data_IF_415936442391
#
_entry.id   IF_415936442391
#
_cell.length_a   1.000
_cell.length_b   1.000
_cell.length_c   1.000
_cell.angle_alpha   90.00
_cell.angle_beta   90.00
_cell.angle_gamma   90.00
#
_symmetry.space_group_name_H-M   'P 1'
#
loop_
_entity.id
_entity.type
_entity.pdbx_description
1 polymer ?
#
# COMPACT_ATOMS: atom_id res chain seq x y z
N UNK A 1 8.42 -3.07 21.03
CA UNK A 1 7.14 -1.99 20.63
C UNK A 1 6.04 -3.32 20.57
N UNK A 2 6.21 -4.04 21.47
CA UNK A 2 5.30 -5.59 21.08
C UNK A 2 3.68 -5.09 21.73
N UNK A 3 3.37 -4.14 21.82
CA UNK A 3 1.99 -3.48 22.13
C UNK A 3 1.17 -2.99 20.79
N UNK A 4 1.97 -2.21 20.24
CA UNK A 4 1.56 -2.10 18.46
C UNK A 4 1.20 -2.49 17.22
N UNK A 5 2.68 -3.93 17.18
CA UNK A 5 2.07 -5.17 16.56
C UNK A 5 2.17 -6.16 16.97
N UNK A 6 1.73 -7.28 16.99
CA UNK A 6 1.81 -8.74 17.32
C UNK A 6 2.78 -8.73 16.05
N UNK A 7 3.54 -10.00 15.99
CA UNK A 7 5.17 -10.13 15.49
C UNK A 7 3.89 -10.75 14.15
N UNK A 8 4.20 -9.68 12.84
CA UNK A 8 3.45 -10.17 11.80
C UNK A 8 3.90 -11.53 11.06
N UNK A 9 3.25 -12.63 11.16
CA UNK A 9 3.40 -14.02 10.87
C UNK A 9 4.83 -13.44 9.58
N UNK A 10 5.80 -14.32 9.44
CA UNK A 10 6.60 -14.40 8.39
C UNK A 10 6.10 -13.76 6.99
N UNK A 11 5.81 -12.69 6.68
CA UNK A 11 5.61 -12.45 5.27
C UNK A 11 6.05 -11.03 4.69
N UNK A 12 6.10 -10.56 3.66
CA UNK A 12 6.77 -9.42 3.20
C UNK A 12 6.61 -8.43 3.29
N UNK A 13 5.45 -7.84 4.13
CA UNK A 13 4.90 -6.98 4.43
C UNK A 13 5.75 -6.73 5.97
N UNK A 14 6.56 -7.48 6.44
CA UNK A 14 7.18 -7.39 8.01
C UNK A 14 8.35 -6.50 7.45
N UNK A 15 8.53 -6.48 6.76
CA UNK A 15 10.18 -5.33 6.78
C UNK A 15 9.87 -3.93 6.90
N UNK A 16 8.91 -3.39 5.62
CA UNK A 16 8.27 -2.08 6.28
C UNK A 16 7.84 -1.78 7.34
N UNK A 17 7.25 -2.14 7.74
CA UNK A 17 6.37 -2.41 9.28
C UNK A 17 7.15 -2.92 10.37
N UNK A 18 8.37 -3.40 10.41
CA UNK A 18 8.96 -3.42 11.06
C UNK A 18 10.42 -2.59 11.29
N UNK A 19 10.73 -1.52 10.21
CA UNK A 19 11.36 -0.09 10.45
C UNK A 19 10.49 0.76 11.19
N UNK A 20 9.02 0.82 10.67
CA UNK A 20 8.57 1.41 11.16
C UNK A 20 8.52 1.72 13.08
N UNK A 21 8.26 0.24 13.07
CA UNK A 21 8.31 -0.17 14.87
C UNK A 21 9.28 -0.08 15.13
N UNK A 22 10.88 -0.37 14.34
CA UNK A 22 12.29 0.07 15.08
C UNK A 22 12.28 1.30 15.20
N UNK A 23 11.73 2.53 14.23
CA UNK A 23 12.46 3.56 14.44
C UNK A 23 11.32 4.17 15.68
N UNK A 24 9.94 3.60 16.05
CA UNK A 24 9.35 4.24 17.37
C UNK A 24 10.13 3.57 18.39
N UNK A 25 10.22 2.33 18.19
CA UNK A 25 11.45 1.84 19.88
C UNK A 25 12.93 2.91 19.56
N UNK A 26 13.31 2.86 18.86
CA UNK A 26 14.08 4.00 19.28
C UNK A 26 14.58 5.65 19.16
N UNK A 27 12.86 5.80 18.58
CA UNK A 27 12.49 7.03 19.27
C UNK A 27 11.82 7.23 20.83
N UNK A 28 12.54 6.22 21.34
CA UNK A 28 11.72 5.93 22.65
C UNK A 28 10.02 6.32 23.32
N UNK A 29 9.44 6.14 21.92
CA UNK A 29 7.95 6.37 22.41
C UNK A 29 7.11 5.44 23.35
N UNK A 30 6.24 5.70 24.06
CA UNK A 30 6.12 4.68 25.07
C UNK A 30 4.37 4.62 24.80
N UNK A 31 3.61 3.62 25.34
CA UNK A 31 2.59 3.21 24.84
C UNK A 31 1.79 4.56 25.60
N UNK A 32 1.45 5.27 26.55
CA UNK A 32 1.26 6.42 26.90
C UNK A 32 1.13 7.55 25.86
N UNK A 33 1.85 8.08 25.44
CA UNK A 33 2.52 8.87 24.11
C UNK A 33 1.66 8.84 23.22
N UNK A 34 1.29 7.15 22.85
CA UNK A 34 0.41 6.85 21.86
C UNK A 34 -0.81 7.00 21.88
N UNK A 35 -1.60 6.59 22.93
CA UNK A 35 -2.94 7.03 23.34
C UNK A 35 -2.64 8.02 23.81
N UNK A 36 -2.07 9.06 24.11
CA UNK A 36 -2.32 10.73 24.12
C UNK A 36 -2.29 11.07 22.25
N UNK A 37 -1.35 10.51 22.02
CA UNK A 37 -1.54 11.59 20.58
C UNK A 37 -2.41 11.06 19.14
N UNK A 38 -2.97 9.75 19.49
CA UNK A 38 -3.84 9.26 18.86
C UNK A 38 -4.94 8.49 19.20
N UNK A 39 -5.85 8.11 18.12
CA UNK A 39 -7.33 7.72 18.19
C UNK A 39 -7.10 5.68 18.09
N UNK A 40 -8.50 5.38 18.82
CA UNK A 40 -8.62 3.77 18.91
C UNK A 40 -8.47 3.00 17.80
N UNK A 41 -9.09 3.63 16.72
CA UNK A 41 -9.63 3.52 15.53
C UNK A 41 -8.43 3.46 14.42
N UNK A 42 -8.11 2.54 13.65
CA UNK A 42 -7.00 2.35 12.53
C UNK A 42 -8.08 1.62 11.60
N UNK A 43 -7.71 2.47 10.58
CA UNK A 43 -8.62 2.32 9.18
C UNK A 43 -7.92 1.89 8.08
N UNK A 44 -7.64 0.89 7.13
CA UNK A 44 -6.66 0.16 6.32
C UNK A 44 -7.41 0.54 4.99
N UNK A 45 -7.09 0.93 3.58
CA UNK A 45 -7.64 1.20 2.67
C UNK A 45 -6.57 1.15 1.61
N UNK A 46 -7.15 -0.19 0.38
CA UNK A 46 -6.29 -0.15 -0.41
C UNK A 46 -6.62 1.41 -1.65
N UNK A 47 -5.47 1.58 -2.06
CA UNK A 47 -5.33 2.56 -2.78
C UNK A 47 -5.00 2.28 -3.99
N UNK A 48 -5.94 2.20 -5.30
CA UNK A 48 -5.31 1.81 -7.00
C UNK A 48 -5.96 2.41 -7.87
N UNK A 49 -5.18 3.46 -8.25
CA UNK A 49 -6.26 4.69 -8.98
C UNK A 49 -5.80 4.05 -10.66
N UNK A 50 -6.65 4.15 -11.46
CA UNK A 50 -7.17 3.35 -12.63
C UNK A 50 -5.87 3.63 -13.80
N UNK A 51 -4.34 4.12 -13.34
CA UNK A 51 -3.61 4.37 -14.00
C UNK A 51 -2.46 3.68 -13.20
N UNK A 52 -2.99 2.91 -11.66
CA UNK A 52 -1.41 2.61 -11.29
C UNK A 52 -1.57 1.26 -11.43
N UNK A 53 -0.20 0.81 -11.65
CA UNK A 53 0.57 -0.54 -12.19
C UNK A 53 0.43 -1.42 -10.96
N UNK A 54 0.41 -1.47 -10.08
CA UNK A 54 0.26 -2.07 -8.21
C UNK A 54 -0.83 -1.03 -7.59
N UNK A 55 -1.20 -2.49 -6.64
CA UNK A 55 -2.01 -1.47 -6.04
C UNK A 55 -1.35 -0.90 -4.71
N UNK A 56 -1.39 0.05 -3.99
CA UNK A 56 -1.07 0.85 -3.03
C UNK A 56 -2.39 0.53 -1.86
N UNK A 57 -1.52 0.75 -0.74
CA UNK A 57 -2.45 0.88 0.62
C UNK A 57 -2.21 2.39 1.26
N UNK A 58 -3.29 2.40 1.80
CA UNK A 58 -3.15 3.85 3.08
C UNK A 58 -3.33 3.02 4.48
N UNK A 59 -2.92 3.54 5.33
CA UNK A 59 -3.53 3.16 7.15
C UNK A 59 -3.77 4.68 7.26
N UNK A 60 -4.63 5.00 8.28
CA UNK A 60 -5.42 6.36 8.73
C UNK A 60 -5.31 5.95 9.85
N UNK A 61 -5.00 6.85 10.62
CA UNK A 61 -5.78 6.95 12.69
C UNK A 61 -5.70 8.40 13.04
N UNK A 62 -7.35 8.56 13.51
CA UNK A 62 -7.52 9.85 14.17
C UNK A 62 -6.01 10.46 15.12
N UNK A 63 -5.84 11.81 14.51
CA UNK A 63 -5.50 12.63 15.82
C UNK A 63 -6.19 13.16 16.94
N UNK A 64 -5.70 12.71 18.18
CA UNK A 64 -6.20 13.30 19.48
C UNK A 64 -5.24 14.23 20.05
N UNK A 65 -4.03 14.63 19.84
CA UNK A 65 -3.03 15.54 19.88
C UNK A 65 -2.20 15.33 19.25
N UNK A 66 -2.53 17.00 17.84
CA UNK A 66 -1.30 16.68 16.79
C UNK A 66 -0.16 17.36 17.34
N UNK A 67 0.30 18.10 18.26
CA UNK A 67 1.45 18.65 18.92
C UNK A 67 2.31 17.06 19.31
N UNK A 68 1.73 15.88 19.95
CA UNK A 68 1.86 14.93 20.72
C UNK A 68 2.54 14.28 19.24
N UNK A 69 1.14 13.96 17.90
CA UNK A 69 1.29 13.33 17.12
C UNK A 69 2.60 13.76 16.31
N UNK A 70 2.86 15.13 16.13
CA UNK A 70 4.17 15.62 15.64
C UNK A 70 5.62 15.04 15.94
N UNK A 71 5.22 15.28 17.29
CA UNK A 71 6.59 14.61 18.11
C UNK A 71 6.81 13.16 18.05
N UNK A 72 5.73 12.42 18.17
CA UNK A 72 5.93 10.93 17.61
C UNK A 72 6.82 10.33 16.06
N UNK A 73 6.23 11.34 15.37
CA UNK A 73 6.62 11.34 13.72
C UNK A 73 7.67 12.02 13.41
N UNK A 74 8.03 13.19 14.17
CA UNK A 74 9.79 13.65 14.36
C UNK A 74 10.96 12.63 14.82
N UNK A 75 10.51 12.21 15.60
CA UNK A 75 11.34 11.12 16.76
C UNK A 75 11.54 10.34 15.43
N UNK A 76 10.70 9.56 15.08
CA UNK A 76 10.81 8.37 13.88
C UNK A 76 11.58 8.84 12.44
N UNK A 77 11.66 9.95 12.35
CA UNK A 77 12.29 10.19 11.39
C UNK A 77 13.88 11.05 11.65
N UNK A 78 13.87 11.64 12.51
CA UNK A 78 15.05 11.94 13.11
C UNK A 78 16.34 10.46 13.53
N UNK A 79 15.45 9.37 13.59
CA UNK A 79 16.41 7.83 14.08
C UNK A 79 16.61 7.39 12.62
N UNK A 80 15.56 7.29 11.24
CA UNK A 80 15.49 6.78 10.49
C UNK A 80 16.28 7.36 8.77
N UNK A 81 16.52 8.62 9.18
CA UNK A 81 17.21 9.27 7.98
C UNK A 81 15.66 9.75 7.16
N UNK A 82 14.61 10.09 7.41
CA UNK A 82 13.76 10.20 6.44
C UNK A 82 13.38 12.13 6.38
N UNK A 83 12.92 11.97 5.45
CA UNK A 83 13.01 13.52 5.20
C UNK A 83 11.36 14.07 5.07
N UNK A 84 11.66 15.45 6.04
CA UNK A 84 10.72 15.97 6.45
C UNK A 84 10.03 17.31 5.65
N UNK A 85 8.75 17.25 5.14
CA UNK A 85 8.69 18.54 4.49
C UNK A 85 7.16 18.70 5.12
N UNK A 86 6.73 19.79 4.79
CA UNK A 86 5.58 20.76 4.82
C UNK A 86 4.66 20.61 4.18
N UNK A 87 3.28 20.98 4.04
CA UNK A 87 2.41 21.07 2.27
C UNK A 87 1.02 20.96 2.92
N UNK A 88 -0.43 21.50 2.38
CA UNK A 88 -1.72 20.87 2.71
C UNK A 88 -1.77 20.69 4.22
N UNK A 89 -1.18 21.65 4.54
CA UNK A 89 -1.61 21.38 6.19
C UNK A 89 -1.70 20.53 7.27
N UNK A 90 -0.24 19.68 6.22
CA UNK A 90 0.41 18.54 7.52
C UNK A 90 2.16 18.78 7.12
N UNK A 91 2.43 18.11 7.97
CA UNK A 91 3.83 17.60 8.00
C UNK A 91 4.15 15.79 7.56
N UNK A 92 4.99 16.00 6.38
CA UNK A 92 5.05 14.99 5.41
C UNK A 92 6.81 14.50 5.92
N UNK A 93 6.76 12.98 5.98
CA UNK A 93 7.85 12.25 6.33
C UNK A 93 7.72 11.58 5.47
N UNK A 94 8.90 11.29 4.23
CA UNK A 94 9.30 10.16 3.74
C UNK A 94 10.59 9.08 3.26
N UNK A 95 10.52 8.03 3.76
CA UNK A 95 11.81 7.34 4.21
C UNK A 95 12.77 7.70 2.59
N UNK A 96 13.82 7.18 2.76
CA UNK A 96 14.82 7.27 2.53
C UNK A 96 14.86 6.17 1.36
N UNK A 97 14.68 6.88 -0.32
CA UNK A 97 14.64 5.60 -0.99
C UNK A 97 16.01 4.96 -1.38
N UNK A 98 16.63 4.06 -0.92
CA UNK A 98 17.95 3.54 -0.81
C UNK A 98 17.85 2.11 -1.13
N UNK A 99 18.22 0.89 -2.35
CA UNK A 99 18.30 -0.50 -2.51
C UNK A 99 16.88 -0.97 -2.97
N UNK A 100 16.79 -2.18 -2.64
CA UNK A 100 15.53 -2.96 -3.38
C UNK A 100 14.21 -1.57 -3.42
N UNK A 101 13.86 -1.06 -2.42
CA UNK A 101 12.41 -0.58 -1.91
C UNK A 101 12.03 0.42 -3.12
N UNK A 102 12.64 0.81 -3.90
CA UNK A 102 12.53 1.77 -5.21
C UNK A 102 11.13 1.61 -5.65
N UNK A 103 9.97 0.63 -5.35
CA UNK A 103 8.91 0.49 -6.15
C UNK A 103 7.89 1.07 -5.23
N UNK A 104 8.39 1.07 -3.93
CA UNK A 104 7.81 2.06 -2.79
C UNK A 104 8.12 3.23 -2.03
N UNK A 105 7.58 4.42 -2.18
CA UNK A 105 8.25 5.68 -1.45
C UNK A 105 7.64 5.71 -0.06
N UNK A 106 7.63 5.28 0.90
CA UNK A 106 6.72 5.05 2.50
C UNK A 106 6.77 6.33 3.13
N UNK A 107 5.73 6.59 3.00
CA UNK A 107 5.24 7.97 3.44
C UNK A 107 4.30 8.18 4.48
N UNK A 108 4.91 9.09 5.38
CA UNK A 108 3.35 9.28 6.77
C UNK A 108 3.25 11.04 6.48
N UNK A 109 1.81 11.15 6.45
CA UNK A 109 1.46 12.46 6.69
C UNK A 109 1.03 12.51 7.73
N UNK A 110 1.16 13.82 8.80
CA UNK A 110 -0.06 14.51 9.98
C UNK A 110 -0.65 15.64 9.73
N UNK A 111 -1.43 15.41 9.68
CA UNK A 111 -2.66 16.43 9.89
C UNK A 111 -2.95 17.01 11.42
N UNK A 112 -4.13 17.77 11.24
CA UNK A 112 -4.06 17.85 13.41
C UNK A 112 -5.31 17.01 13.18
N UNK A 113 -5.74 16.53 12.82
CA UNK A 113 -7.16 15.28 12.44
C UNK A 113 -6.89 13.60 12.34
N UNK A 114 -5.57 13.51 11.59
CA UNK A 114 -4.81 12.41 10.81
C UNK A 114 -4.11 12.05 10.17
N UNK A 115 -2.71 10.72 10.91
CA UNK A 115 -2.17 10.64 10.42
C UNK A 115 -2.72 9.23 9.26
N UNK A 116 -1.70 9.63 8.08
CA UNK A 116 -2.05 8.92 7.56
C UNK A 116 -0.35 8.29 6.70
N UNK A 117 -0.43 7.03 7.02
CA UNK A 117 0.63 6.50 6.48
C UNK A 117 0.68 5.32 4.91
N UNK A 118 1.41 5.66 3.87
CA UNK A 118 1.28 5.22 2.93
C UNK A 118 2.33 4.64 1.84
N UNK A 119 2.12 3.54 0.91
CA UNK A 119 2.96 3.35 0.38
C UNK A 119 4.37 3.71 -0.66
N UNK A 120 3.51 5.20 -1.25
CA UNK A 120 3.87 6.35 -2.00
C UNK A 120 3.01 7.54 -1.53
N UNK A 121 3.70 8.78 -1.96
CA UNK A 121 3.85 10.06 -1.89
C UNK A 121 2.07 10.53 -2.11
N UNK A 122 2.01 9.99 -3.35
CA UNK A 122 0.74 10.29 -4.26
C UNK A 122 -0.41 9.95 -3.58
N UNK A 123 -0.57 8.47 -3.36
CA UNK A 123 -1.62 7.78 -1.99
C UNK A 123 -1.73 8.57 -0.89
N UNK A 124 -0.62 9.27 -0.36
CA UNK A 124 -0.84 9.88 0.80
C UNK A 124 -1.32 11.60 0.69
N UNK A 125 -0.94 12.37 -0.52
CA UNK A 125 -1.27 13.14 -0.49
C UNK A 125 -3.38 12.99 -0.97
N UNK A 126 -3.64 12.11 -1.32
CA UNK A 126 -5.14 12.04 -1.64
C UNK A 126 -6.03 11.37 -0.33
N UNK A 127 -5.12 11.35 0.47
CA UNK A 127 -5.84 11.11 1.52
C UNK A 127 -6.15 12.01 2.62
N UNK A 128 -4.88 13.33 2.23
CA UNK A 128 -4.60 14.31 3.15
C UNK A 128 -5.15 15.58 2.35
N UNK A 129 -5.54 15.71 1.28
CA UNK A 129 -6.56 16.75 0.39
C UNK A 129 -7.27 16.15 0.30
N UNK A 130 -8.47 17.03 1.44
CA UNK A 130 -9.74 17.10 1.19
C UNK A 130 -10.27 16.56 0.23
N UNK A 131 -10.74 15.28 -0.08
CA UNK A 131 -11.60 14.88 -1.11
C UNK A 131 -13.09 15.44 -1.21
N UNK A 132 -13.30 16.09 -2.79
CA UNK A 132 -14.26 16.94 -3.35
C UNK A 132 -15.75 16.59 -2.48
N UNK A 133 -17.13 16.89 -1.83
CA UNK A 133 -18.05 16.43 -1.23
C UNK A 133 -18.25 15.57 -1.96
N UNK A 134 -17.64 14.19 -2.24
CA UNK A 134 -18.38 13.28 -2.26
C UNK A 134 -19.45 11.87 -1.81
N UNK A 135 -19.73 11.25 -2.36
CA UNK A 135 -20.85 9.83 -2.12
C UNK A 135 -19.98 8.70 -1.60
N UNK A 136 -19.27 8.94 -0.51
CA UNK A 136 -18.21 7.38 0.25
C UNK A 136 -18.87 6.31 0.15
N UNK A 137 -17.92 5.55 0.74
CA UNK A 137 -18.87 4.08 0.54
C UNK A 137 -20.13 4.36 0.72
N UNK A 138 -20.79 4.63 2.32
CA UNK A 138 -22.01 4.81 2.47
C UNK A 138 -23.04 4.83 1.40
N UNK A 139 -22.62 5.15 -0.25
CA UNK A 139 -23.33 5.76 -1.30
C UNK A 139 -23.77 4.36 -1.98
N UNK A 140 -22.32 3.60 -1.92
CA UNK A 140 -22.63 2.42 -2.96
C UNK A 140 -23.42 1.60 -2.38
N UNK A 141 -24.37 0.93 -3.31
CA UNK A 141 -25.28 -0.21 -3.21
C UNK A 141 -24.84 -1.32 -2.93
N UNK A 142 -23.93 -1.80 -4.04
CA UNK A 142 -22.91 -3.29 -3.41
C UNK A 142 -22.91 -3.34 -1.72
N UNK A 143 -22.10 -2.11 -1.32
CA UNK A 143 -22.18 -1.76 0.03
C UNK A 143 -22.99 -2.16 1.17
N UNK A 144 -23.39 -1.39 0.84
CA UNK A 144 -25.03 -1.06 1.97
C UNK A 144 -25.84 -2.23 1.87
N UNK A 145 -26.05 -3.29 0.94
CA UNK A 145 -26.93 -4.34 0.73
C UNK A 145 -25.54 -5.10 1.63
N UNK A 146 -24.55 -5.27 1.33
CA UNK A 146 -23.91 -6.72 1.75
C UNK A 146 -23.37 -6.09 3.18
N UNK A 147 -23.26 -4.74 3.39
CA UNK A 147 -22.73 -4.43 4.63
C UNK A 147 -23.64 -5.01 6.13
N UNK A 148 -25.19 -5.18 5.55
CA UNK A 148 -26.54 -5.81 6.89
C UNK A 148 -26.24 -7.28 6.43
N UNK A 149 -25.26 -8.02 5.75
CA UNK A 149 -25.68 -9.49 6.21
C UNK A 149 -24.75 -9.76 7.08
N UNK A 150 -23.94 -8.78 7.88
CA UNK A 150 -22.90 -9.27 9.18
C UNK A 150 -23.65 -7.91 10.25
N UNK A 151 -23.61 -8.58 11.41
CA UNK A 151 -24.09 -7.66 12.77
C UNK A 151 -23.03 -6.24 12.77
N UNK A 152 -23.97 -5.42 13.24
CA UNK A 152 -22.89 -3.77 13.67
C UNK A 152 -21.54 -4.46 13.77
N UNK A 153 -20.25 -3.84 13.72
CA UNK A 153 -19.08 -3.95 13.94
C UNK A 153 -18.96 -3.52 14.89
N UNK A 154 -18.25 -4.05 16.23
CA UNK A 154 -17.97 -3.36 17.19
C UNK A 154 -16.24 -3.12 17.77
N UNK A 155 -16.03 -3.99 16.93
CA UNK A 155 -13.99 -4.00 16.76
C UNK A 155 -13.82 -4.31 15.69
N UNK A 156 -14.31 -4.39 14.44
CA UNK A 156 -13.30 -4.74 13.13
C UNK A 156 -14.67 -4.99 12.25
N UNK A 157 -14.43 -4.47 10.99
CA UNK A 157 -15.24 -3.92 9.61
C UNK A 157 -14.21 -4.14 8.49
N UNK A 158 -14.77 -4.83 7.80
CA UNK A 158 -14.33 -5.40 6.16
C UNK A 158 -14.82 -5.42 5.16
N UNK A 159 -14.06 -4.45 4.07
CA UNK A 159 -15.25 -4.85 2.60
C UNK A 159 -14.52 -5.19 1.91
N UNK A 160 -14.51 -5.50 1.04
CA UNK A 160 -13.66 -5.85 -0.55
C UNK A 160 -14.96 -6.38 -1.54
N UNK A 161 -14.47 -5.42 -2.48
CA UNK A 161 -15.28 -5.34 -4.21
C UNK A 161 -14.44 -6.37 -4.38
N UNK A 162 -14.68 -8.20 -4.79
CA UNK A 162 -13.97 -8.84 -5.31
C UNK A 162 -14.19 -8.61 -6.43
N UNK A 163 -15.26 -8.38 -7.50
CA UNK A 163 -15.59 -8.59 -8.91
C UNK A 163 -14.79 -7.38 -9.09
N UNK A 164 -14.60 -6.16 -8.64
CA UNK A 164 -13.96 -5.54 -9.11
C UNK A 164 -12.47 -5.38 -9.11
N UNK A 165 -11.83 -5.88 -7.58
CA UNK A 165 -10.81 -6.20 -7.81
C UNK A 165 -10.24 -7.64 -8.53
N UNK A 166 -10.81 -8.37 -9.26
CA UNK A 166 -10.32 -9.50 -9.87
C UNK A 166 -10.75 -8.57 -11.08
N UNK A 167 -11.46 -7.45 -11.15
CA UNK A 167 -11.79 -7.06 -12.83
C UNK A 167 -10.68 -6.51 -13.42
N UNK A 168 -10.12 -5.92 -12.43
CA UNK A 168 -8.61 -4.94 -12.31
C UNK A 168 -7.57 -5.43 -12.53
N UNK A 169 -7.63 -6.58 -11.70
CA UNK A 169 -6.35 -7.61 -11.99
C UNK A 169 -5.93 -8.18 -13.17
N UNK A 170 -7.10 -9.03 -13.44
CA UNK A 170 -7.46 -8.96 -15.25
C UNK A 170 -6.86 -8.37 -16.26
N UNK A 171 -7.45 -6.89 -16.10
CA UNK A 171 -6.93 -5.98 -16.80
C UNK A 171 -5.61 -5.71 -16.99
N UNK A 172 -4.87 -5.52 -16.02
CA UNK A 172 -3.21 -4.99 -15.56
C UNK A 172 -2.53 -6.60 -16.04
N UNK A 173 -3.23 -7.78 -15.38
CA UNK A 173 -2.49 -8.94 -15.81
C UNK A 173 -1.97 -9.71 -17.27
N UNK A 174 -3.80 -9.51 -17.63
CA UNK A 174 -3.99 -9.81 -19.01
C UNK A 174 -2.75 -9.91 -20.22
N UNK A 175 -2.45 -8.84 -20.45
CA UNK A 175 -1.11 -7.71 -21.01
C UNK A 175 -0.05 -8.29 -21.32
N UNK A 176 0.41 -8.40 -19.15
CA UNK A 176 1.90 -8.77 -19.28
C UNK A 176 1.38 -10.62 -19.79
N UNK A 177 0.81 -11.01 -19.50
CA UNK A 177 0.91 -12.48 -19.76
C UNK A 177 1.01 -12.88 -21.24
N UNK A 178 -0.07 -11.99 -22.17
CA UNK A 178 0.00 -12.22 -23.43
C UNK A 178 1.64 -11.62 -24.14
N UNK A 179 2.10 -10.19 -23.44
CA UNK A 179 3.43 -10.07 -24.08
C UNK A 179 4.51 -11.50 -23.85
N UNK A 180 4.11 -11.89 -22.57
CA UNK A 180 5.30 -12.75 -21.86
C UNK A 180 4.88 -14.21 -22.56
N UNK A 181 4.17 -14.52 -22.96
CA UNK A 181 4.06 -15.71 -23.84
C UNK A 181 4.04 -15.63 -25.65
N UNK A 182 4.24 -14.54 -26.20
CA UNK A 182 5.16 -14.06 -27.04
C UNK A 182 6.35 -14.49 -26.97
N UNK A 183 7.33 -13.87 -26.15
CA UNK A 183 8.71 -13.66 -25.21
C UNK A 183 9.18 -14.42 -24.85
N UNK A 184 8.64 -15.41 -24.09
CA UNK A 184 9.11 -16.44 -23.38
C UNK A 184 8.78 -17.93 -23.98
N UNK A 185 9.99 -18.39 -24.67
CA UNK A 185 9.87 -19.55 -24.90
C UNK A 185 9.24 -20.97 -23.85
N UNK A 186 8.47 -21.72 -24.76
CA UNK A 186 7.74 -23.01 -24.28
C UNK A 186 6.89 -22.50 -22.46
N UNK A 187 6.71 -21.04 -22.70
CA UNK A 187 5.60 -20.48 -21.86
C UNK A 187 3.77 -20.75 -22.46
N UNK A 188 3.47 -20.06 -23.74
CA UNK A 188 2.85 -20.60 -24.52
C UNK A 188 2.46 -21.67 -24.48
N UNK A 189 2.84 -22.71 -24.37
CA UNK A 189 2.41 -24.23 -24.14
C UNK A 189 2.04 -24.45 -22.58
N UNK A 190 2.29 -23.82 -22.00
CA UNK A 190 2.01 -23.97 -20.70
C UNK A 190 0.86 -23.38 -20.04
N UNK A 191 0.58 -21.75 -20.30
CA UNK A 191 -0.26 -21.28 -19.86
C UNK A 191 -0.48 -20.15 -21.77
N UNK A 192 -1.66 -20.33 -21.96
CA UNK A 192 -2.27 -19.23 -23.24
C UNK A 192 -3.71 -18.55 -23.14
N UNK A 193 -2.91 -17.40 -22.78
CA UNK A 193 -3.97 -15.91 -21.90
C UNK A 193 -5.26 -15.90 -23.17
N UNK A 194 -5.06 -16.67 -23.87
CA UNK A 194 -6.39 -16.45 -24.95
C UNK A 194 -7.22 -17.18 -24.46
N UNK A 195 -7.22 -18.50 -23.76
CA UNK A 195 -7.75 -19.38 -23.41
C UNK A 195 -8.57 -18.69 -21.63
N UNK A 196 -7.87 -17.78 -21.39
CA UNK A 196 -8.67 -16.67 -20.15
C UNK A 196 -10.08 -16.47 -20.43
N UNK A 197 -10.96 -16.90 -19.80
CA UNK A 197 -12.05 -16.35 -19.74
C UNK A 197 -12.31 -14.82 -19.45
N UNK A 198 -13.03 -14.09 -20.48
CA UNK A 198 -13.82 -12.78 -20.20
C UNK A 198 -13.89 -12.63 -18.51
N UNK A 199 -13.26 -11.24 -18.16
CA UNK A 199 -13.19 -10.80 -16.51
C UNK A 199 -14.77 -10.79 -15.95
N UNK A 200 -15.53 -10.14 -16.95
CA UNK A 200 -17.00 -10.72 -17.02
C UNK A 200 -17.61 -12.04 -16.28
N UNK A 201 -17.28 -12.83 -17.12
CA UNK A 201 -17.25 -14.20 -16.85
C UNK A 201 -17.49 -14.75 -15.53
N UNK A 202 -16.15 -14.63 -14.72
CA UNK A 202 -15.52 -14.55 -13.70
C UNK A 202 -16.14 -13.83 -12.46
N UNK A 203 -15.65 -12.34 -12.85
CA UNK A 203 -17.11 -11.43 -11.87
C UNK A 203 -17.76 -11.50 -11.75
N UNK A 204 -19.01 -12.02 -12.37
CA UNK A 204 -20.73 -12.52 -12.16
C UNK A 204 -20.69 -13.69 -11.18
N UNK A 205 -19.57 -14.34 -10.74
CA UNK A 205 -19.35 -15.98 -9.81
C UNK A 205 -18.58 -15.48 -8.31
N UNK A 206 -18.19 -13.69 -8.36
CA UNK A 206 -17.72 -12.92 -7.26
C UNK A 206 -18.71 -12.03 -6.68
N UNK A 207 -18.94 -12.63 -5.27
CA UNK A 207 -19.79 -11.57 -4.79
C UNK A 207 -18.80 -11.03 -3.90
N UNK A 208 -18.91 -9.60 -3.41
CA UNK A 208 -18.27 -9.01 -2.20
C UNK A 208 -18.06 -9.72 -1.07
N UNK A 209 -16.96 -9.32 -0.42
CA UNK A 209 -16.50 -10.31 0.75
C UNK A 209 -16.87 -8.72 2.11
N UNK A 210 -17.54 -9.21 2.91
CA UNK A 210 -17.70 -8.54 4.30
C UNK A 210 -17.48 -9.25 5.56
N UNK A 211 -16.28 -8.87 6.33
CA UNK A 211 -16.84 -9.31 7.55
C UNK A 211 -16.66 -8.10 9.05
N UNK A 212 -17.22 -8.55 9.98
CA UNK A 212 -17.47 -8.20 10.91
C UNK A 212 -16.87 -8.41 12.18
N UNK A 213 -16.26 -8.34 13.41
CA UNK A 213 -15.91 -8.73 14.36
C UNK A 213 -16.55 -8.08 15.47
N UNK A 214 -17.28 -8.84 16.48
CA UNK A 214 -18.16 -8.27 17.35
C UNK A 214 -17.09 -8.67 19.06
N UNK A 215 -17.90 -8.33 20.10
CA UNK A 215 -17.76 -9.40 21.63
C UNK A 215 -19.15 -9.30 22.11
N UNK A 216 -19.46 -10.51 22.28
CA UNK A 216 -20.71 -10.79 22.50
C UNK A 216 -20.88 -12.18 23.58
N UNK A 217 -21.32 -12.43 24.41
CA UNK A 217 -21.47 -13.34 25.64
C UNK A 217 -20.29 -13.64 26.23
N UNK A 218 -19.02 -12.59 26.47
CA UNK A 218 -18.14 -12.77 27.31
C UNK A 218 -16.86 -13.55 26.28
N UNK A 219 -17.29 -13.60 24.46
CA UNK A 219 -17.03 -14.06 23.48
C UNK A 219 -16.18 -12.78 22.51
N UNK A 220 -15.01 -13.40 21.56
CA UNK A 220 -15.08 -12.80 20.21
C UNK A 220 -15.69 -13.59 19.41
N UNK A 221 -17.02 -13.04 18.77
CA UNK A 221 -17.61 -13.24 17.64
C UNK A 221 -17.12 -12.74 16.17
N UNK A 222 -16.75 -13.62 15.61
CA UNK A 222 -15.81 -12.92 14.02
C UNK A 222 -17.12 -13.98 13.36
N UNK A 223 -17.52 -13.18 11.79
CA UNK A 223 -18.30 -13.46 10.74
C UNK A 223 -17.96 -12.35 9.52
N UNK A 224 -18.13 -13.50 8.42
CA UNK A 224 -17.47 -13.37 7.17
C UNK A 224 -18.32 -13.44 6.24
N UNK A 225 -18.88 -13.19 5.10
CA UNK A 225 -20.01 -13.43 3.89
C UNK A 225 -19.69 -13.25 2.95
N UNK A 226 -19.19 -13.80 1.55
CA UNK A 226 -18.73 -14.02 0.54
C UNK A 226 -18.65 -14.92 -0.37
N UNK A 227 -17.96 -14.83 -1.58
CA UNK A 227 -17.07 -15.98 -2.23
C UNK A 227 -16.31 -16.73 -1.89
N UNK A 228 -15.71 -15.96 -0.98
CA UNK A 228 -14.65 -16.85 -0.20
C UNK A 228 -14.50 -15.80 1.02
N UNK A 229 -14.56 -16.37 2.18
CA UNK A 229 -14.25 -16.31 3.39
C UNK A 229 -12.98 -14.76 3.56
N UNK A 230 -13.02 -14.05 4.41
CA UNK A 230 -12.18 -12.53 4.94
C UNK A 230 -10.55 -13.24 5.15
N UNK A 231 -10.63 -14.39 6.02
CA UNK A 231 -9.26 -15.48 5.90
C UNK A 231 -8.61 -15.78 4.98
N UNK A 232 -9.41 -16.29 4.16
CA UNK A 232 -9.04 -16.99 2.94
C UNK A 232 -8.42 -15.30 1.97
N UNK A 233 -9.33 -14.83 1.56
CA UNK A 233 -8.70 -13.78 1.15
C UNK A 233 -7.52 -12.91 1.16
N UNK A 234 -7.22 -12.84 2.73
CA UNK A 234 -6.01 -12.33 3.08
C UNK A 234 -4.90 -13.07 2.91
N UNK A 235 -4.97 -14.48 3.18
CA UNK A 235 -4.12 -15.16 2.53
C UNK A 235 -4.21 -15.60 0.87
N UNK A 236 -4.74 -14.87 0.38
CA UNK A 236 -5.13 -14.99 -1.04
C UNK A 236 -4.05 -13.82 -1.35
N UNK A 237 -4.42 -12.44 -0.98
CA UNK A 237 -3.58 -10.75 -0.67
C UNK A 237 -2.55 -11.20 -0.44
N UNK A 238 -1.77 -12.12 0.92
CA UNK A 238 -0.80 -12.04 1.46
C UNK A 238 0.24 -12.79 0.29
N UNK A 239 0.22 -13.94 -0.53
CA UNK A 239 0.87 -14.67 -1.39
C UNK A 239 0.88 -13.74 -2.90
N UNK A 240 -0.43 -13.18 -3.02
CA UNK A 240 0.14 -11.76 -4.40
C UNK A 240 0.92 -10.90 -4.17
N UNK A 241 0.88 -10.39 -2.99
CA UNK A 241 1.96 -9.09 -2.88
C UNK A 241 3.42 -9.56 -2.99
N UNK A 242 3.59 -11.18 -2.01
CA UNK A 242 4.53 -11.90 -2.13
C UNK A 242 5.33 -12.02 -3.47
N UNK A 243 4.45 -12.87 -4.19
CA UNK A 243 4.54 -13.17 -5.56
C UNK A 243 5.14 -11.76 -6.81
N UNK A 244 4.40 -10.42 -6.39
CA UNK A 244 5.10 -9.31 -6.96
C UNK A 244 6.29 -8.71 -6.72
N UNK A 245 6.91 -8.91 -5.80
CA UNK A 245 7.96 -8.56 -4.87
C UNK A 245 8.87 -9.06 -5.64
N UNK A 246 8.67 -10.59 -5.66
CA UNK A 246 9.80 -11.63 -5.88
C UNK A 246 10.18 -11.30 -7.84
N UNK A 247 8.96 -11.03 -8.54
CA UNK A 247 8.74 -10.71 -9.22
C UNK A 247 9.72 -9.61 -10.29
N UNK A 248 9.15 -8.75 -9.22
CA UNK A 248 10.09 -7.61 -9.42
C UNK A 248 11.60 -7.56 -9.16
N UNK A 249 11.96 -8.46 -7.75
CA UNK A 249 12.87 -8.68 -7.29
C UNK A 249 14.32 -9.32 -8.73
N UNK A 250 13.48 -10.46 -9.36
CA UNK A 250 13.72 -10.74 -10.31
C UNK A 250 13.98 -10.24 -11.90
N UNK A 251 12.98 -8.99 -11.78
CA UNK A 251 13.41 -8.15 -13.27
C UNK A 251 14.55 -7.37 -12.99
N UNK A 252 15.01 -6.96 -11.87
CA UNK A 252 16.23 -6.39 -11.61
C UNK A 252 17.78 -7.71 -12.33
N UNK A 253 17.61 -8.40 -11.26
CA UNK A 253 18.47 -9.30 -11.88
C UNK A 253 18.61 -9.54 -13.58
N UNK A 254 18.04 -9.29 -14.76
CA UNK A 254 17.79 -9.50 -15.87
C UNK A 254 17.33 -8.39 -16.65
N UNK A 255 17.68 -6.93 -15.80
CA UNK A 255 17.96 -5.98 -16.65
C UNK A 255 19.34 -5.85 -17.61
N UNK A 256 19.29 -6.28 -19.24
CA UNK A 256 20.51 -5.69 -19.37
C UNK A 256 21.45 -4.50 -19.38
N UNK A 257 22.08 -4.25 -19.17
CA UNK A 257 22.72 -2.94 -19.06
C UNK A 257 22.71 -2.14 -21.13
N UNK A 258 22.14 -2.13 -21.80
CA UNK A 258 22.18 -1.55 -23.00
C UNK A 258 21.32 -0.53 -23.23
N UNK A 259 21.16 1.17 -23.61
CA UNK A 259 22.55 1.20 -24.38
C UNK A 259 22.68 2.57 -23.14
N UNK A 260 23.89 2.94 -22.50
CA UNK A 260 24.58 4.56 -22.46
C UNK A 260 25.03 4.71 -23.45
N UNK A 261 24.36 5.92 -24.36
CA UNK A 261 24.75 6.95 -25.33
C UNK A 261 25.80 7.41 -25.22
N UNK A 262 27.19 7.07 -25.85
CA UNK A 262 28.29 8.00 -25.59
C UNK A 262 27.96 9.26 -25.73
N UNK A 263 27.95 10.00 -24.82
CA UNK A 263 27.83 11.05 -24.34
C UNK A 263 29.17 11.95 -25.33
N UNK A 264 28.72 12.60 -26.41
CA UNK A 264 29.70 13.34 -27.04
C UNK A 264 30.87 14.66 -25.72
N UNK A 265 31.85 14.02 -25.74
CA UNK A 265 32.84 14.75 -24.95
C UNK A 265 32.86 16.43 -25.41
N UNK A 266 32.45 17.29 -24.81
CA UNK A 266 32.92 18.97 -24.81
C UNK A 266 34.49 18.78 -25.03
N UNK A 267 34.93 19.31 -26.63
CA UNK A 267 35.98 20.08 -26.51
C UNK A 267 36.46 21.08 -26.01
N UNK A 268 37.88 20.87 -25.09
CA UNK A 268 38.57 21.90 -24.47
C UNK A 268 39.03 22.80 -25.57
N UNK A 269 38.44 24.19 -25.07
CA UNK A 269 39.00 25.14 -25.64
C UNK A 269 40.32 25.57 -25.13
N UNK A 270 41.13 25.83 -26.16
CA UNK A 270 43.00 26.07 -25.86
C UNK A 270 42.85 27.42 -25.25
N UNK A 271 43.73 27.99 -24.58
CA UNK A 271 44.02 29.51 -23.92
C UNK A 271 45.01 30.16 -25.10
N UNK A 272 44.99 31.39 -25.28
CA UNK A 272 46.35 32.07 -26.40
C UNK A 272 47.24 32.22 -25.77
N UNK A 273 48.25 31.49 -26.58
CA UNK A 273 49.88 31.95 -26.47
C UNK A 273 50.23 33.00 -26.66
N UNK A 274 50.81 33.73 -25.96
CA UNK A 274 51.92 35.11 -26.33
C UNK A 274 52.94 35.50 -27.33
N UNK A 275 52.56 35.43 -28.44
CA UNK A 275 53.31 36.16 -29.47
C UNK A 275 54.49 36.64 -28.96
N UNK A 276 56.59 36.82 -29.65
CA UNK A 276 57.15 38.04 -29.37
C UNK A 276 56.78 38.62 -31.09
#
# INVERSE_FOLDING_TARGET
FDWAFEPAASGSIAAPLQAITNGLSSAGVTKEDWKAAFGDEISIMAVWSANAKLPGAVLTVAVRDSARAKKVAGAIASSSGWQKSSRNNAEYYSAPVSGVLTAVSPTVAISDKLVVVGLDTASVDRMVTQAPAGNGLGANENFRATSKLVPEPQQMFSYIDLPSLYSRLDATLRPILQMSAAFVPGLSERLDPNKLPQPEVIAKHLSPVVASQSYVDDGYRSESVGTITIGQTAIAAGAAYAGAMIFQQNQRHKTPAILALPSASPSPSTPPSPTP
#
